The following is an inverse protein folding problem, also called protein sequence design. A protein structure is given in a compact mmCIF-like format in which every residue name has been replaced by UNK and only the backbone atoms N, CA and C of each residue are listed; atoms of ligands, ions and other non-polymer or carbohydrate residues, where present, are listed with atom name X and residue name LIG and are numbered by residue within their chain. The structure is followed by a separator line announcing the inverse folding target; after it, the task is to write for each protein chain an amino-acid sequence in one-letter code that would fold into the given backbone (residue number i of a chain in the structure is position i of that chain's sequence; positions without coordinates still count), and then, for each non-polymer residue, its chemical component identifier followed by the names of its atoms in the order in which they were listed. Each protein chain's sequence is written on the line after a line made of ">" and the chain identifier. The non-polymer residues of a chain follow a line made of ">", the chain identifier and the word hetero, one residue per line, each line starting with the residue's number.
data_IF_926129802535
#
_entry.id   IF_926129802535
#
_cell.length_a   1.000
_cell.length_b   1.000
_cell.length_c   1.000
_cell.angle_alpha   90.00
_cell.angle_beta   90.00
_cell.angle_gamma   90.00
#
_symmetry.space_group_name_H-M   'P 1'
#
loop_
_entity.id
_entity.type
_entity.pdbx_description
1 polymer ?
#
# COMPACT_ATOMS: atom_id res chain seq x y z
N UNK A 1 4.68 -31.68 -29.83
CA UNK A 1 5.18 -31.97 -28.24
C UNK A 1 5.11 -30.80 -28.03
N UNK A 2 6.35 -30.15 -28.58
CA UNK A 2 6.81 -28.90 -27.77
C UNK A 2 5.92 -27.64 -27.32
N UNK A 3 5.49 -27.40 -28.09
CA UNK A 3 4.23 -26.25 -28.23
C UNK A 3 3.35 -26.43 -27.15
N UNK A 4 2.88 -27.43 -26.39
CA UNK A 4 1.79 -27.67 -25.69
C UNK A 4 2.65 -26.94 -23.93
N UNK A 5 3.73 -27.38 -24.29
CA UNK A 5 4.78 -27.16 -22.57
C UNK A 5 5.02 -25.60 -22.73
N UNK A 6 5.30 -25.16 -24.01
CA UNK A 6 5.56 -23.35 -23.93
C UNK A 6 4.30 -22.63 -23.29
N UNK A 7 3.16 -23.30 -23.86
CA UNK A 7 1.58 -22.70 -23.81
C UNK A 7 1.20 -22.64 -22.22
N UNK A 8 1.30 -23.81 -21.75
CA UNK A 8 1.33 -23.78 -20.23
C UNK A 8 2.35 -23.21 -19.06
N UNK A 9 3.56 -22.98 -19.08
CA UNK A 9 4.89 -22.62 -19.10
C UNK A 9 3.79 -21.30 -18.97
N UNK A 10 3.86 -20.33 -20.17
CA UNK A 10 3.38 -19.07 -20.02
C UNK A 10 1.90 -18.58 -19.33
N UNK A 11 0.94 -19.57 -19.60
CA UNK A 11 -0.32 -19.74 -18.44
C UNK A 11 0.18 -19.22 -17.16
N UNK A 12 1.35 -20.05 -16.79
CA UNK A 12 1.91 -19.97 -15.18
C UNK A 12 2.38 -18.75 -14.78
N UNK A 13 3.30 -18.16 -15.82
CA UNK A 13 3.82 -16.98 -15.46
C UNK A 13 2.97 -15.75 -15.77
N UNK A 14 1.84 -15.55 -16.61
CA UNK A 14 0.47 -15.05 -16.11
C UNK A 14 -0.59 -14.58 -15.53
N UNK A 15 -0.27 -15.80 -14.94
CA UNK A 15 -1.26 -15.89 -13.16
C UNK A 15 -0.27 -15.45 -12.20
N UNK A 16 0.85 -15.87 -12.24
CA UNK A 16 1.74 -15.55 -11.02
C UNK A 16 1.74 -13.71 -11.28
N UNK A 17 1.81 -13.15 -12.65
CA UNK A 17 1.89 -11.64 -12.32
C UNK A 17 0.33 -11.23 -12.23
N UNK A 18 -0.34 -11.87 -12.51
CA UNK A 18 -1.91 -11.24 -11.98
C UNK A 18 -2.16 -11.48 -10.22
N UNK A 19 -1.41 -12.26 -9.76
CA UNK A 19 -1.12 -12.19 -8.38
C UNK A 19 -0.71 -11.13 -7.83
N UNK A 20 1.02 -11.14 -8.05
CA UNK A 20 1.67 -9.62 -7.66
C UNK A 20 0.74 -8.08 -7.80
N UNK A 21 0.46 -8.61 -9.09
CA UNK A 21 -0.86 -7.32 -9.82
C UNK A 21 -1.90 -6.78 -8.33
N UNK A 22 -2.52 -7.97 -8.04
CA UNK A 22 -3.83 -7.92 -7.70
C UNK A 22 -3.33 -7.85 -5.51
N UNK A 23 -1.98 -8.29 -5.40
CA UNK A 23 -1.23 -7.91 -4.16
C UNK A 23 -0.75 -6.74 -4.00
N UNK A 24 -0.15 -6.12 -4.99
CA UNK A 24 -0.09 -4.59 -5.26
C UNK A 24 -1.20 -3.46 -5.17
N UNK A 25 -2.16 -4.00 -5.90
CA UNK A 25 -3.53 -2.58 -5.92
C UNK A 25 -3.94 -2.88 -4.56
N UNK A 26 -4.34 -3.66 -3.77
CA UNK A 26 -4.20 -4.44 -2.25
C UNK A 26 -3.52 -3.33 -1.21
N UNK A 27 -2.78 -3.73 -1.57
CA UNK A 27 -1.10 -2.79 -0.75
C UNK A 27 -1.63 -1.15 -0.92
N UNK A 28 -2.00 -0.88 -2.15
CA UNK A 28 -1.86 0.63 -2.52
C UNK A 28 -3.33 1.23 -1.72
N UNK A 29 -4.30 0.30 -2.18
CA UNK A 29 -5.45 0.38 -1.26
C UNK A 29 -5.35 0.93 0.45
N UNK A 30 -4.52 -0.23 1.19
CA UNK A 30 -4.71 -0.07 2.39
C UNK A 30 -4.03 1.05 2.75
N UNK A 31 -2.85 1.36 2.27
CA UNK A 31 -1.94 2.55 2.41
C UNK A 31 -3.07 3.65 2.05
N UNK A 32 -3.74 4.00 0.72
CA UNK A 32 -4.67 5.04 0.92
C UNK A 32 -5.69 5.18 2.43
N UNK A 33 -6.13 4.07 2.96
CA UNK A 33 -6.99 4.19 3.89
C UNK A 33 -6.15 4.60 5.04
N UNK A 34 -4.65 3.88 5.38
CA UNK A 34 -4.27 4.09 6.32
C UNK A 34 -3.50 6.12 6.44
N UNK A 35 -3.30 6.45 4.93
CA UNK A 35 -2.67 7.90 5.23
C UNK A 35 -3.71 8.72 5.21
N UNK A 36 -5.69 8.18 5.31
CA UNK A 36 -6.64 9.26 5.97
C UNK A 36 -6.69 9.25 7.16
N UNK A 37 -6.28 7.95 7.50
CA UNK A 37 -6.54 8.00 9.54
C UNK A 37 -5.55 8.61 9.81
N UNK A 38 -4.27 8.75 9.14
CA UNK A 38 -2.95 9.43 9.99
C UNK A 38 -3.55 11.20 9.46
N UNK A 39 -4.06 11.40 8.14
CA UNK A 39 -4.75 12.73 8.35
C UNK A 39 -5.78 13.00 9.72
N UNK A 40 -6.64 12.26 9.78
CA UNK A 40 -7.63 12.47 10.78
C UNK A 40 -6.90 12.46 12.50
N UNK A 41 -6.11 11.59 12.68
CA UNK A 41 -5.40 11.93 14.14
C UNK A 41 -4.61 13.45 14.12
N UNK A 42 -4.31 13.94 13.30
CA UNK A 42 -3.34 15.03 12.73
C UNK A 42 -4.29 16.27 12.74
N UNK A 43 -5.57 15.93 12.47
CA UNK A 43 -6.54 16.91 12.27
C UNK A 43 -7.21 17.25 13.95
N UNK A 44 -7.50 16.01 14.74
CA UNK A 44 -7.61 16.15 16.15
C UNK A 44 -6.83 16.71 16.90
N UNK A 45 -5.53 16.20 16.73
CA UNK A 45 -4.49 16.76 17.82
C UNK A 45 -4.41 18.16 17.35
N UNK A 46 -4.58 18.65 16.19
CA UNK A 46 -4.65 20.35 15.86
C UNK A 46 -5.75 20.86 16.44
N UNK A 47 -6.83 20.10 16.25
CA UNK A 47 -8.54 20.95 17.16
C UNK A 47 -8.18 21.19 18.90
N UNK A 48 -7.43 19.64 19.18
CA UNK A 48 -6.79 19.35 20.14
C UNK A 48 -6.08 21.08 21.11
N UNK A 49 -5.11 21.85 19.89
CA UNK A 49 -4.17 22.97 20.32
C UNK A 49 -2.39 22.06 19.70
N UNK A 50 -2.57 20.72 19.90
CA UNK A 50 -1.17 20.69 19.26
C UNK A 50 -0.48 21.05 18.50
N UNK A 51 0.99 21.31 18.07
CA UNK A 51 1.57 21.99 16.95
C UNK A 51 1.42 20.61 16.37
N UNK A 52 0.61 19.78 15.03
CA UNK A 52 1.07 19.05 14.57
C UNK A 52 2.60 18.14 13.21
N UNK A 53 3.19 20.05 13.16
CA UNK A 53 4.30 19.99 12.58
C UNK A 53 5.38 19.18 13.51
N UNK A 54 5.17 19.90 14.48
CA UNK A 54 6.19 19.19 15.86
C UNK A 54 6.02 17.93 15.69
N UNK A 55 4.92 17.36 16.03
CA UNK A 55 4.74 15.83 16.37
C UNK A 55 4.95 15.47 15.09
N UNK A 56 4.80 15.89 13.81
CA UNK A 56 5.37 14.52 12.44
C UNK A 56 6.99 14.78 13.08
N UNK A 57 7.47 15.88 13.27
CA UNK A 57 9.28 16.18 13.83
C UNK A 57 9.59 14.57 14.69
N UNK A 58 8.34 14.65 15.40
CA UNK A 58 9.26 13.81 16.75
C UNK A 58 8.72 12.57 16.41
N UNK A 59 7.99 11.84 15.64
CA UNK A 59 7.25 10.79 14.95
C UNK A 59 8.77 10.20 13.94
N UNK A 60 9.35 10.89 13.29
CA UNK A 60 10.27 11.25 12.04
C UNK A 60 11.46 10.61 13.00
N UNK A 61 11.39 11.26 14.23
CA UNK A 61 13.23 10.93 15.17
C UNK A 61 12.84 9.72 16.05
N UNK A 62 12.00 8.92 15.97
CA UNK A 62 11.57 7.44 16.89
C UNK A 62 12.08 6.02 15.84
#
# INVERSE_FOLDING_TARGET
>A
MNDMTSDAAHRVTADELRQFIERFERLEAEKKDIADQQKEVMAEAKARGYDTKVMRKVIALR
#
